data_IF_960809713515
#
_entry.id   IF_960809713515
#
_cell.length_a   1.000
_cell.length_b   1.000
_cell.length_c   1.000
_cell.angle_alpha   90.00
_cell.angle_beta   90.00
_cell.angle_gamma   90.00
#
_symmetry.space_group_name_H-M   'P 1'
#
loop_
_entity.id
_entity.type
_entity.pdbx_description
1 polymer ?
#
# COMPACT_ATOMS: atom_id res chain seq x y z
N UNK A 1 1.74 19.57 18.53
CA UNK A 1 3.48 19.43 17.44
C UNK A 1 4.76 18.53 18.54
N UNK A 2 3.75 18.28 20.16
CA UNK A 2 5.45 17.86 20.53
C UNK A 2 6.19 16.68 20.75
N UNK A 3 4.98 15.71 19.91
CA UNK A 3 5.11 14.08 20.18
C UNK A 3 6.65 13.94 18.91
N UNK A 4 6.70 14.45 17.41
CA UNK A 4 7.54 14.29 16.72
C UNK A 4 9.13 14.94 17.22
N UNK A 5 9.08 15.37 17.71
CA UNK A 5 10.21 16.62 18.67
C UNK A 5 11.04 15.64 19.49
N UNK A 6 10.84 14.93 20.06
CA UNK A 6 10.79 14.13 21.65
C UNK A 6 12.13 13.54 21.30
N UNK A 7 12.95 12.85 22.14
CA UNK A 7 14.13 12.53 22.10
C UNK A 7 13.84 11.22 21.72
N UNK A 8 14.60 10.82 20.45
CA UNK A 8 14.11 9.82 19.42
C UNK A 8 15.16 8.22 20.43
N UNK A 9 14.69 7.50 20.45
CA UNK A 9 15.32 6.14 21.27
C UNK A 9 16.63 6.29 20.38
N UNK A 10 17.85 5.82 20.57
CA UNK A 10 18.89 5.37 20.06
C UNK A 10 18.21 3.89 18.96
N UNK A 11 19.67 4.48 17.86
CA UNK A 11 19.41 3.21 16.43
C UNK A 11 17.47 4.01 15.54
N UNK A 12 16.54 4.85 16.04
CA UNK A 12 15.37 5.13 15.36
C UNK A 12 15.22 6.41 14.86
N UNK A 13 15.47 6.60 13.41
CA UNK A 13 15.50 7.22 12.36
C UNK A 13 14.51 8.90 12.68
N UNK A 14 13.20 8.98 13.31
CA UNK A 14 11.75 9.54 13.32
C UNK A 14 10.63 8.61 14.21
N UNK A 15 10.11 9.45 15.12
CA UNK A 15 9.09 9.21 15.35
C UNK A 15 7.85 9.21 14.88
N UNK A 16 7.04 8.64 14.53
CA UNK A 16 5.73 8.28 13.32
C UNK A 16 4.53 8.87 15.05
N UNK A 17 3.56 9.27 14.07
CA UNK A 17 2.52 9.46 14.91
C UNK A 17 1.23 8.65 14.11
N UNK A 18 0.03 8.13 14.95
CA UNK A 18 -0.42 7.21 14.59
C UNK A 18 -1.15 7.90 12.98
N UNK A 19 -0.84 6.69 11.90
CA UNK A 19 -1.28 6.92 10.26
C UNK A 19 -0.34 7.40 9.63
N UNK A 20 0.93 7.74 10.00
CA UNK A 20 1.56 8.58 9.47
C UNK A 20 2.43 7.85 8.36
N UNK A 21 2.59 6.43 8.49
CA UNK A 21 3.49 5.41 7.90
C UNK A 21 2.47 5.54 6.92
N UNK A 22 1.35 5.17 7.34
CA UNK A 22 0.42 4.54 6.32
C UNK A 22 0.17 5.89 5.17
N UNK A 23 -0.21 7.11 5.56
CA UNK A 23 -0.11 8.20 4.88
C UNK A 23 0.80 8.52 4.06
N UNK A 24 2.44 8.14 4.33
CA UNK A 24 3.04 8.05 3.18
C UNK A 24 3.19 6.94 2.67
N UNK A 25 2.98 5.78 2.82
CA UNK A 25 3.04 4.90 1.95
C UNK A 25 1.92 4.86 1.15
N UNK A 26 0.87 5.37 1.16
CA UNK A 26 -0.41 5.70 0.79
C UNK A 26 -0.10 7.06 -0.64
N UNK A 27 0.96 8.07 -0.30
CA UNK A 27 1.29 9.09 -1.22
C UNK A 27 2.36 8.54 -2.30
N UNK A 28 2.96 7.00 -1.82
CA UNK A 28 4.27 6.71 -2.61
C UNK A 28 3.11 6.13 -4.28
N UNK A 29 2.09 5.36 -3.02
CA UNK A 29 1.33 4.13 -4.46
C UNK A 29 0.36 4.97 -5.03
N UNK A 30 -0.25 6.09 -4.68
CA UNK A 30 -1.13 7.05 -5.57
C UNK A 30 0.26 7.34 -7.02
N UNK A 31 0.99 7.83 -6.76
CA UNK A 31 1.78 8.23 -7.76
C UNK A 31 2.21 6.82 -8.69
N UNK A 32 2.77 5.65 -7.85
CA UNK A 32 3.57 4.68 -8.50
C UNK A 32 2.72 3.26 -9.28
N UNK A 33 1.15 3.26 -8.43
CA UNK A 33 0.48 1.70 -8.30
C UNK A 33 0.53 1.44 -7.36
N UNK A 34 0.33 0.51 -7.12
CA UNK A 34 0.14 -1.01 -6.24
C UNK A 34 0.84 -1.84 -6.85
N UNK A 35 1.68 -2.31 -5.75
CA UNK A 35 2.76 -3.41 -6.04
C UNK A 35 1.62 -4.76 -5.78
N UNK A 36 1.17 -5.59 -6.75
CA UNK A 36 0.04 -7.20 -6.39
C UNK A 36 0.94 -8.14 -6.23
N UNK A 37 1.35 -8.83 -5.40
CA UNK A 37 1.40 -10.83 -5.44
C UNK A 37 1.24 -10.74 -6.47
N UNK A 38 2.31 -12.01 -6.95
CA UNK A 38 1.78 -13.00 -8.39
C UNK A 38 0.66 -13.77 -8.02
N UNK A 39 0.67 -14.40 -6.50
CA UNK A 39 -0.29 -15.52 -6.33
C UNK A 39 -2.18 -14.44 -5.99
N UNK A 40 -2.19 -13.06 -5.56
CA UNK A 40 -2.94 -12.26 -6.12
C UNK A 40 -3.82 -11.81 -6.83
N UNK A 41 -2.48 -12.02 -8.10
CA UNK A 41 -3.31 -11.52 -9.69
C UNK A 41 -3.92 -12.45 -9.90
N UNK A 42 -3.22 -13.64 -9.84
CA UNK A 42 -4.06 -15.29 -10.28
C UNK A 42 -5.70 -15.01 -9.56
N UNK A 43 -5.40 -14.96 -8.20
CA UNK A 43 -7.00 -14.54 -7.70
C UNK A 43 -7.66 -13.85 -8.62
N UNK A 44 -7.21 -12.32 -7.97
CA UNK A 44 -7.90 -11.24 -9.19
C UNK A 44 -8.58 -12.21 -10.44
N UNK A 45 -7.87 -12.58 -11.50
CA UNK A 45 -8.31 -13.30 -12.84
C UNK A 45 -9.16 -14.26 -12.73
N UNK A 46 -9.32 -15.40 -11.34
CA UNK A 46 -9.82 -15.84 -10.73
C UNK A 46 -11.28 -15.64 -10.84
N UNK A 47 -11.89 -14.72 -9.84
CA UNK A 47 -13.06 -14.06 -9.55
C UNK A 47 -13.25 -13.61 -10.95
N UNK A 48 -12.51 -13.22 -11.91
CA UNK A 48 -12.93 -12.26 -12.61
C UNK A 48 -13.70 -13.08 -13.83
N UNK A 49 -13.13 -14.03 -13.97
CA UNK A 49 -13.28 -15.03 -15.15
C UNK A 49 -14.85 -15.75 -14.26
N UNK A 50 -14.92 -16.06 -13.10
CA UNK A 50 -15.76 -16.44 -12.11
C UNK A 50 -17.37 -16.07 -12.68
N UNK A 51 -17.51 -14.59 -12.25
CA UNK A 51 -17.86 -13.87 -12.66
C UNK A 51 -18.24 -13.14 -13.67
N UNK A 52 -17.68 -13.78 -15.34
CA UNK A 52 -17.98 -13.43 -16.41
C UNK A 52 -17.28 -11.89 -16.80
N UNK A 53 -16.34 -11.56 -15.51
CA UNK A 53 -16.11 -9.71 -15.99
C UNK A 53 -15.57 -9.67 -17.08
N UNK A 54 -16.03 -10.03 -18.04
CA UNK A 54 -14.92 -10.20 -19.33
C UNK A 54 -14.42 -8.84 -19.50
N UNK A 55 -14.95 -7.52 -19.43
CA UNK A 55 -14.88 -6.44 -19.84
C UNK A 55 -13.58 -5.85 -19.17
N UNK A 56 -13.41 -6.52 -18.16
CA UNK A 56 -11.97 -6.19 -17.10
C UNK A 56 -10.93 -6.18 -17.76
N UNK A 57 -9.76 -5.75 -18.35
CA UNK A 57 -8.22 -6.16 -18.39
C UNK A 57 -7.43 -5.67 -17.61
N UNK A 58 -6.86 -6.50 -16.76
CA UNK A 58 -5.54 -5.28 -15.59
C UNK A 58 -4.51 -5.78 -16.54
N UNK A 59 -3.60 -4.69 -15.97
CA UNK A 59 -2.25 -4.21 -16.94
C UNK A 59 -0.94 -4.82 -15.99
N UNK A 60 -1.28 -5.83 -15.29
CA UNK A 60 -0.25 -6.10 -14.38
C UNK A 60 0.19 -7.91 -15.14
#
# INVERSE_FOLDING_TARGET
>A
RALRASKKMPEESRIYTAGEKEHLAWLERKKKGISLNKKLQEEMIEMRDDLALTTYRFPF
#
